data_IF_596331232342
#
_entry.id   IF_596331232342
#
_cell.length_a   1.000
_cell.length_b   1.000
_cell.length_c   1.000
_cell.angle_alpha   90.00
_cell.angle_beta   90.00
_cell.angle_gamma   90.00
#
_symmetry.space_group_name_H-M   'P 1'
#
loop_
_entity.id
_entity.type
_entity.pdbx_description
1 polymer ?
#
# COMPACT_ATOMS: atom_id res chain seq x y z
N UNK A 1 -10.09 4.63 11.12
CA UNK A 1 -10.19 2.99 10.38
C UNK A 1 -10.68 3.16 9.21
N UNK A 2 -10.27 2.39 8.61
CA UNK A 2 -11.29 2.21 7.08
C UNK A 2 -12.44 1.47 6.76
N UNK A 3 -12.33 0.45 8.15
CA UNK A 3 -13.84 -0.58 8.25
C UNK A 3 -14.13 -0.47 9.91
N UNK A 4 -14.97 -0.93 10.19
CA UNK A 4 -15.57 -1.68 11.86
C UNK A 4 -14.86 -2.62 12.32
N UNK A 5 -14.57 -3.21 13.49
CA UNK A 5 -14.13 -4.41 13.82
C UNK A 5 -12.42 -4.49 13.45
N UNK A 6 -12.09 -3.25 14.05
CA UNK A 6 -10.76 -3.31 13.53
C UNK A 6 -9.84 -3.39 12.20
N UNK A 7 -10.84 -3.29 11.15
CA UNK A 7 -10.80 -3.28 9.94
C UNK A 7 -10.82 -4.56 9.35
N UNK A 8 -12.23 -5.82 10.08
CA UNK A 8 -12.02 -6.79 9.75
C UNK A 8 -11.61 -7.47 10.05
N UNK A 9 -10.44 -7.42 11.35
CA UNK A 9 -9.72 -8.49 11.97
C UNK A 9 -10.46 -9.06 13.16
N UNK A 10 -11.43 -8.58 13.34
CA UNK A 10 -12.41 -9.38 14.81
C UNK A 10 -13.70 -9.89 14.37
N UNK A 11 -14.09 -10.76 12.97
CA UNK A 11 -14.16 -11.18 12.12
C UNK A 11 -15.76 -11.02 11.26
N UNK A 12 -16.81 -11.12 11.09
CA UNK A 12 -17.86 -10.69 10.45
C UNK A 12 -18.62 -9.69 10.62
N UNK A 13 -19.38 -9.46 9.89
CA UNK A 13 -20.04 -8.14 10.11
C UNK A 13 -19.52 -6.73 10.14
N UNK A 14 -17.91 -6.63 9.56
CA UNK A 14 -17.28 -5.77 9.23
C UNK A 14 -17.98 -4.22 8.59
N UNK A 15 -17.80 -3.35 8.14
CA UNK A 15 -18.32 -2.26 7.70
C UNK A 15 -17.18 -1.16 7.77
N UNK A 16 -17.62 -0.41 6.17
CA UNK A 16 -16.61 0.43 5.75
C UNK A 16 -17.38 1.95 6.64
N UNK A 17 -16.43 2.43 6.72
CA UNK A 17 -16.01 4.23 7.47
C UNK A 17 -15.21 4.77 6.85
N UNK A 18 -15.37 5.05 5.20
CA UNK A 18 -14.65 5.41 4.35
C UNK A 18 -15.38 6.87 4.19
N UNK A 19 -16.51 7.31 4.79
CA UNK A 19 -17.09 8.47 4.28
C UNK A 19 -17.16 9.28 5.63
N UNK A 20 -16.40 8.74 6.45
CA UNK A 20 -15.94 10.37 7.99
C UNK A 20 -14.93 11.38 7.61
N UNK A 21 -15.29 12.09 7.84
CA UNK A 21 -15.04 13.58 7.50
C UNK A 21 -13.19 13.37 7.07
N UNK A 22 -12.65 12.64 7.89
CA UNK A 22 -10.94 12.65 7.39
C UNK A 22 -10.98 12.22 5.76
N UNK A 23 -11.95 10.90 5.58
CA UNK A 23 -11.76 10.55 4.04
C UNK A 23 -12.66 11.46 3.24
N UNK A 24 -13.44 12.31 3.90
CA UNK A 24 -14.14 13.34 3.08
C UNK A 24 -13.35 14.11 2.37
N UNK A 25 -12.46 14.85 3.92
CA UNK A 25 -11.31 16.01 3.79
C UNK A 25 -10.32 15.71 2.85
N UNK A 26 -9.40 14.37 2.36
CA UNK A 26 -8.76 13.93 1.85
C UNK A 26 -9.04 13.80 0.39
N UNK A 27 -10.04 13.50 -0.23
CA UNK A 27 -10.97 12.93 -1.39
C UNK A 27 -11.02 14.81 -1.85
N UNK A 28 -11.94 15.66 -0.87
CA UNK A 28 -12.17 17.08 -1.73
C UNK A 28 -10.61 18.07 -1.46
N UNK A 29 -9.60 17.71 -0.71
CA UNK A 29 -8.43 18.48 -1.05
C UNK A 29 -7.50 18.00 -2.54
N UNK A 30 -7.99 16.52 -2.40
CA UNK A 30 -7.00 16.50 -4.03
C UNK A 30 -7.94 16.45 -5.23
N UNK A 31 -9.03 16.49 -5.06
CA UNK A 31 -9.98 17.03 -6.49
C UNK A 31 -10.21 18.18 -6.33
N UNK A 32 -9.99 19.62 -5.55
CA UNK A 32 -9.40 20.65 -5.48
C UNK A 32 -8.62 20.84 -6.08
N UNK A 33 -7.07 20.22 -5.53
CA UNK A 33 -6.16 19.99 -6.17
C UNK A 33 -5.72 19.78 -8.03
N UNK A 34 -6.84 19.03 -8.19
CA UNK A 34 -6.61 18.07 -9.60
C UNK A 34 -7.16 19.90 -10.47
N UNK A 35 -8.14 19.89 -9.73
CA UNK A 35 -9.21 21.11 -10.28
C UNK A 35 -7.99 22.57 -10.81
N UNK A 36 -7.19 22.70 -9.58
CA UNK A 36 -6.09 23.93 -9.55
C UNK A 36 -4.81 23.54 -10.94
N UNK A 37 -4.69 21.80 -11.10
CA UNK A 37 -3.64 21.63 -11.89
C UNK A 37 -2.37 21.31 -10.89
N UNK A 38 -2.86 21.28 -9.40
CA UNK A 38 -0.95 21.03 -8.64
C UNK A 38 -1.97 19.54 -8.69
N UNK A 39 -2.11 18.66 -8.83
CA UNK A 39 -2.36 17.03 -8.59
C UNK A 39 -3.00 16.90 -9.67
N UNK A 40 -2.36 15.64 -10.79
CA UNK A 40 -2.88 15.01 -12.00
C UNK A 40 -3.58 13.96 -11.39
N UNK A 41 -4.87 13.35 -10.83
CA UNK A 41 -4.51 11.47 -10.43
C UNK A 41 -4.43 11.16 -12.28
N UNK A 42 -3.47 9.80 -12.55
CA UNK A 42 -2.85 9.40 -13.23
C UNK A 42 -3.80 8.19 -13.87
N UNK A 43 -5.05 7.61 -13.65
CA UNK A 43 -5.54 6.34 -13.83
C UNK A 43 -5.55 5.35 -12.74
N UNK A 44 -5.77 4.07 -13.56
CA UNK A 44 -6.22 2.82 -12.00
C UNK A 44 -4.28 1.82 -12.72
N UNK A 45 -4.03 2.44 -13.44
CA UNK A 45 -2.38 1.38 -13.92
C UNK A 45 -1.52 2.16 -13.52
N UNK A 46 -1.07 2.04 -12.54
CA UNK A 46 0.20 2.02 -12.19
C UNK A 46 1.54 2.23 -12.45
N UNK A 47 1.57 1.39 -14.15
CA UNK A 47 2.43 2.66 -14.86
C UNK A 47 2.16 3.65 -15.64
N UNK A 48 1.08 4.21 -15.46
CA UNK A 48 0.81 5.43 -16.28
C UNK A 48 1.27 6.60 -16.00
N UNK A 49 1.61 6.85 -14.71
CA UNK A 49 1.82 8.02 -13.95
C UNK A 49 3.70 8.09 -14.02
N UNK A 50 3.73 6.98 -14.14
CA UNK A 50 5.39 6.91 -13.68
C UNK A 50 6.11 7.67 -15.44
N UNK A 51 5.49 7.93 -16.24
CA UNK A 51 6.04 8.91 -17.72
C UNK A 51 5.98 10.28 -16.93
N UNK A 52 5.06 10.78 -16.46
CA UNK A 52 4.63 12.32 -15.92
C UNK A 52 5.76 12.47 -15.03
N UNK A 53 6.38 12.19 -13.95
CA UNK A 53 7.22 12.17 -13.12
C UNK A 53 8.25 11.83 -13.93
N UNK A 54 8.61 11.19 -14.68
CA UNK A 54 10.37 10.50 -14.87
C UNK A 54 10.61 12.04 -16.83
N UNK A 55 9.32 12.29 -16.98
CA UNK A 55 9.45 13.33 -18.34
C UNK A 55 9.73 14.83 -16.94
N UNK A 56 9.79 14.79 -15.79
CA UNK A 56 9.18 16.03 -15.38
C UNK A 56 8.35 16.85 -15.33
N UNK A 57 6.77 16.51 -15.73
CA UNK A 57 5.74 17.07 -15.99
C UNK A 57 5.17 17.45 -14.30
N UNK A 58 5.54 16.46 -13.73
CA UNK A 58 5.34 16.08 -11.98
C UNK A 58 6.46 16.03 -11.31
N UNK A 59 6.66 16.40 -10.53
CA UNK A 59 8.16 16.94 -9.55
C UNK A 59 7.84 16.10 -8.11
N UNK A 60 7.15 15.43 -8.05
CA UNK A 60 6.54 14.45 -7.45
C UNK A 60 5.62 13.58 -7.66
N UNK A 61 5.75 11.78 -7.35
CA UNK A 61 5.00 11.01 -7.21
C UNK A 61 4.92 10.20 -5.95
N UNK A 62 3.72 9.72 -5.77
CA UNK A 62 3.35 9.38 -4.63
C UNK A 62 2.92 7.54 -5.34
N UNK A 63 4.60 6.53 -4.77
CA UNK A 63 4.81 5.17 -5.50
C UNK A 63 5.41 4.07 -4.84
N UNK A 64 5.49 2.77 -4.50
CA UNK A 64 5.67 1.73 -4.33
C UNK A 64 7.45 2.09 -4.57
N UNK A 65 8.14 1.69 -3.33
CA UNK A 65 9.92 1.21 -3.03
C UNK A 65 10.31 0.77 -4.39
N UNK A 66 9.52 -0.15 -4.32
CA UNK A 66 10.09 -1.13 -5.78
C UNK A 66 10.35 -0.53 -6.76
N UNK A 67 9.50 0.52 -7.19
CA UNK A 67 9.66 1.53 -8.67
C UNK A 67 11.07 2.49 -8.45
N UNK A 68 11.63 2.31 -7.90
CA UNK A 68 12.32 3.39 -7.36
C UNK A 68 13.81 2.98 -8.85
N UNK A 69 14.23 1.55 -8.66
CA UNK A 69 15.16 1.09 -10.01
C UNK A 69 14.58 1.65 -11.14
N UNK A 70 13.22 1.78 -11.75
CA UNK A 70 12.75 2.16 -12.98
C UNK A 70 12.49 3.42 -12.66
N UNK A 71 12.09 4.25 -12.03
CA UNK A 71 12.44 5.59 -11.92
C UNK A 71 13.49 6.05 -11.82
N UNK A 72 14.48 5.93 -11.23
CA UNK A 72 15.78 5.91 -11.42
C UNK A 72 16.89 6.03 -12.96
N UNK A 73 16.40 4.71 -13.60
CA UNK A 73 16.44 4.75 -15.02
C UNK A 73 15.91 5.50 -15.67
N UNK A 74 14.57 6.10 -15.94
CA UNK A 74 14.13 6.42 -17.00
C UNK A 74 13.86 8.22 -16.80
N UNK A 75 14.44 8.70 -15.29
CA UNK A 75 14.76 9.80 -15.53
C UNK A 75 15.90 10.33 -15.86
N UNK A 76 16.11 11.81 -15.76
CA UNK A 76 17.14 12.77 -16.13
C UNK A 76 17.69 13.66 -15.19
N UNK A 77 16.88 13.23 -14.09
CA UNK A 77 16.97 13.87 -12.89
C UNK A 77 17.24 13.37 -11.70
N UNK A 78 18.34 14.00 -10.49
CA UNK A 78 18.42 13.27 -9.32
C UNK A 78 16.51 12.65 -8.47
N UNK A 79 16.48 11.50 -8.17
CA UNK A 79 15.03 10.99 -7.53
C UNK A 79 15.64 11.04 -5.25
N UNK A 80 14.88 11.47 -4.91
CA UNK A 80 14.88 11.66 -3.22
C UNK A 80 13.62 10.99 -3.42
N UNK A 81 13.70 10.68 -2.07
CA UNK A 81 12.40 9.89 -1.14
C UNK A 81 12.20 10.68 -0.34
N UNK A 82 11.05 10.60 0.26
CA UNK A 82 10.68 10.93 1.52
C UNK A 82 9.17 10.37 2.13
N UNK A 83 8.97 10.01 3.42
CA UNK A 83 7.81 9.35 3.80
C UNK A 83 6.51 10.03 2.96
N UNK A 84 5.49 9.21 3.35
CA UNK A 84 4.51 9.59 2.87
C UNK A 84 3.54 11.04 3.52
N UNK A 85 3.19 11.78 3.28
CA UNK A 85 3.20 12.92 3.95
C UNK A 85 1.49 12.68 4.33
N UNK A 86 1.07 13.35 5.94
CA UNK A 86 -0.09 13.19 6.61
C UNK A 86 -0.66 14.38 6.43
N UNK A 87 -2.01 14.81 6.94
CA UNK A 87 -2.44 16.08 7.40
C UNK A 87 -2.66 16.22 8.88
N UNK A 88 -1.49 17.34 9.48
CA UNK A 88 -1.22 17.60 10.60
C UNK A 88 -2.33 17.78 11.44
N UNK A 89 -3.85 18.78 10.69
CA UNK A 89 -4.36 19.10 11.46
C UNK A 89 -5.57 17.52 11.77
N UNK A 90 -5.40 16.39 10.90
CA UNK A 90 -6.40 15.52 11.24
C UNK A 90 -5.60 14.69 12.01
N UNK A 91 -4.22 14.30 12.09
CA UNK A 91 -3.55 13.44 13.22
C UNK A 91 -2.44 14.10 13.47
N UNK A 92 -1.73 13.98 15.04
CA UNK A 92 -0.97 14.46 15.37
C UNK A 92 0.48 13.98 15.20
N UNK A 93 0.51 12.47 14.53
CA UNK A 93 1.40 11.69 14.32
C UNK A 93 0.85 10.62 13.34
N UNK A 94 1.82 10.25 12.16
CA UNK A 94 1.57 9.12 11.03
C UNK A 94 1.50 7.87 12.00
N UNK A 95 0.96 6.81 11.22
CA UNK A 95 1.10 5.76 11.82
C UNK A 95 1.87 4.84 11.22
N UNK A 96 2.21 3.22 11.38
CA UNK A 96 2.92 2.41 10.20
C UNK A 96 2.26 2.49 9.40
N UNK A 97 2.89 2.55 8.18
CA UNK A 97 2.38 1.57 7.01
C UNK A 97 2.28 0.22 6.43
N UNK A 98 1.12 0.15 6.01
CA UNK A 98 1.36 -1.34 5.31
C UNK A 98 2.06 -1.77 4.59
N UNK A 99 2.44 -3.03 4.66
CA UNK A 99 3.37 -3.96 3.51
C UNK A 99 2.29 -4.72 2.43
N UNK A 100 2.99 -4.13 1.58
CA UNK A 100 2.93 -4.66 -0.03
C UNK A 100 3.51 -5.94 -0.13
N UNK A 101 3.38 -6.63 -1.66
CA UNK A 101 4.73 -7.45 -1.77
C UNK A 101 3.68 -9.05 -2.33
N UNK A 102 4.84 -10.02 -2.59
CA UNK A 102 4.54 -10.82 -2.63
C UNK A 102 4.57 -12.19 -1.78
N UNK A 103 3.76 -13.09 -1.78
CA UNK A 103 4.48 -13.95 -0.65
C UNK A 103 4.26 -15.93 -1.24
N UNK A 104 5.29 -16.86 -0.84
CA UNK A 104 5.31 -17.96 -1.49
C UNK A 104 4.41 -19.05 -0.05
N UNK A 105 3.54 -19.31 -0.74
CA UNK A 105 2.43 -20.77 -0.39
C UNK A 105 2.76 -21.87 -0.23
N UNK A 106 2.80 -22.88 0.24
CA UNK A 106 2.91 -24.22 0.31
C UNK A 106 1.22 -24.91 0.16
N UNK A 107 1.16 -25.64 -0.84
CA UNK A 107 -0.15 -26.24 -0.78
C UNK A 107 -0.67 -27.19 -0.41
N UNK A 108 -1.55 -27.70 0.00
CA UNK A 108 -1.93 -28.98 0.37
C UNK A 108 -2.05 -30.32 -0.59
N UNK A 109 -1.76 -31.28 0.13
CA UNK A 109 -1.77 -32.38 -0.76
C UNK A 109 -0.80 -33.10 -1.20
N UNK A 110 0.16 -32.81 -1.22
CA UNK A 110 1.58 -33.44 -1.79
C UNK A 110 2.42 -33.91 -0.53
N UNK A 111 3.41 -35.15 -1.06
CA UNK A 111 3.66 -36.43 0.08
C UNK A 111 4.40 -35.38 0.78
N UNK A 112 4.66 -37.01 2.14
CA UNK A 112 5.86 -35.88 2.96
C UNK A 112 7.26 -35.52 2.38
N UNK A 113 7.83 -36.01 1.55
CA UNK A 113 9.01 -35.36 1.00
C UNK A 113 8.50 -34.40 0.05
N UNK A 114 7.90 -33.73 -0.40
CA UNK A 114 7.77 -32.70 -1.10
C UNK A 114 7.30 -31.64 -0.04
N UNK A 115 6.89 -32.09 1.08
CA UNK A 115 6.52 -30.81 2.24
C UNK A 115 7.38 -30.83 2.88
N UNK A 116 8.32 -31.36 2.84
CA UNK A 116 9.87 -31.75 3.66
C UNK A 116 10.99 -30.65 2.81
N UNK A 117 10.60 -30.64 1.50
CA UNK A 117 11.57 -30.23 0.20
C UNK A 117 11.06 -28.79 0.25
N UNK A 118 9.89 -28.33 0.39
CA UNK A 118 9.07 -27.15 0.93
C UNK A 118 9.70 -25.98 2.28
N UNK A 119 8.90 -26.72 2.99
CA UNK A 119 10.25 -26.63 4.42
C UNK A 119 11.29 -26.32 4.09
N UNK A 120 12.41 -26.57 3.54
CA UNK A 120 13.94 -26.34 3.19
C UNK A 120 14.16 -25.54 2.30
N UNK A 121 13.37 -25.25 1.28
CA UNK A 121 13.66 -24.02 0.51
C UNK A 121 12.97 -22.78 1.59
N UNK A 122 12.05 -22.79 2.10
CA UNK A 122 11.17 -21.74 2.79
C UNK A 122 12.67 -21.79 3.86
N UNK A 123 13.21 -22.34 4.61
CA UNK A 123 14.33 -21.99 5.21
C UNK A 123 15.32 -21.14 4.48
N UNK A 124 15.54 -21.86 3.61
CA UNK A 124 16.61 -21.47 2.66
C UNK A 124 16.43 -20.13 2.68
N UNK A 125 15.34 -19.61 1.98
CA UNK A 125 15.30 -18.20 1.41
C UNK A 125 15.15 -17.61 2.78
N UNK A 126 14.45 -17.43 4.34
CA UNK A 126 14.18 -17.04 5.15
C UNK A 126 15.88 -16.58 5.76
N UNK A 127 16.80 -17.17 5.09
CA UNK A 127 17.72 -17.05 6.13
C UNK A 127 18.22 -15.28 5.73
N UNK A 128 19.32 -14.66 6.53
CA UNK A 128 19.98 -13.51 6.49
C UNK A 128 20.33 -12.72 5.34
N UNK A 129 21.18 -14.50 4.90
CA UNK A 129 22.51 -13.82 3.19
C UNK A 129 21.03 -13.87 2.69
N UNK A 130 20.59 -15.01 1.97
CA UNK A 130 19.53 -14.75 0.72
C UNK A 130 19.04 -13.76 0.97
N UNK A 131 17.81 -13.29 2.20
CA UNK A 131 17.03 -11.99 2.22
C UNK A 131 17.96 -10.72 1.49
N UNK A 132 19.35 -10.55 2.23
CA UNK A 132 20.21 -9.52 1.69
C UNK A 132 20.67 -9.39 0.21
N UNK A 133 20.67 -10.77 -0.27
CA UNK A 133 21.33 -10.40 -1.43
C UNK A 133 19.99 -10.51 -2.43
N UNK A 134 18.39 -10.83 -1.92
CA UNK A 134 17.29 -10.21 -2.77
C UNK A 134 17.20 -8.84 -2.66
N UNK A 135 16.89 -8.37 -1.42
CA UNK A 135 17.17 -7.07 -1.23
C UNK A 135 17.67 -6.10 -2.05
N UNK A 136 19.07 -6.63 -2.01
CA UNK A 136 20.23 -6.07 -2.85
C UNK A 136 19.78 -6.06 -4.67
N UNK A 137 19.14 -7.82 -5.03
CA UNK A 137 19.07 -7.22 -5.99
C UNK A 137 17.85 -6.78 -6.35
N UNK A 138 16.71 -6.67 -5.82
CA UNK A 138 15.60 -6.22 -6.36
C UNK A 138 14.77 -5.37 -5.70
N UNK A 139 15.38 -4.35 -4.53
CA UNK A 139 14.80 -3.30 -3.71
C UNK A 139 13.88 -3.72 -2.94
N UNK A 140 13.48 -5.03 -2.75
CA UNK A 140 12.31 -5.19 -1.95
C UNK A 140 12.87 -5.19 -0.66
N UNK A 141 12.55 -5.06 1.21
CA UNK A 141 12.28 -4.94 1.92
C UNK A 141 12.85 -6.13 2.34
N UNK A 142 13.40 -6.40 3.36
CA UNK A 142 14.20 -7.60 4.31
C UNK A 142 12.81 -8.00 5.27
N UNK A 143 13.04 -8.98 5.44
CA UNK A 143 11.73 -9.36 6.04
C UNK A 143 11.62 -9.88 7.94
N UNK A 144 13.10 -9.78 7.96
CA UNK A 144 13.54 -10.22 9.27
C UNK A 144 14.63 -9.35 9.73
N UNK A 145 14.86 -8.83 11.09
CA UNK A 145 15.70 -8.07 12.03
C UNK A 145 16.92 -8.23 11.73
N UNK A 146 17.30 -9.39 10.84
CA UNK A 146 18.59 -10.09 10.95
C UNK A 146 19.15 -9.80 9.65
N UNK A 147 18.57 -9.38 8.51
CA UNK A 147 18.57 -9.33 7.54
C UNK A 147 18.65 -7.97 7.18
N UNK A 148 17.84 -7.01 7.81
CA UNK A 148 18.00 -5.52 8.14
C UNK A 148 19.86 -5.17 8.56
N UNK A 149 19.96 -5.27 9.81
CA UNK A 149 21.13 -5.48 10.49
C UNK A 149 22.41 -5.49 9.46
N UNK A 150 22.16 -6.72 9.02
CA UNK A 150 23.19 -7.23 8.06
C UNK A 150 23.21 -5.92 6.77
N UNK A 151 22.48 -5.78 6.03
CA UNK A 151 22.29 -4.65 5.41
C UNK A 151 22.64 -3.49 5.69
N UNK A 152 22.25 -2.95 6.92
CA UNK A 152 22.57 -2.10 7.45
C UNK A 152 24.45 -1.72 7.62
N UNK A 153 24.82 -2.82 8.05
CA UNK A 153 26.14 -3.58 8.37
C UNK A 153 27.11 -3.02 6.80
N UNK A 154 26.42 -3.56 6.10
CA UNK A 154 26.62 -3.17 4.25
C UNK A 154 27.38 -1.64 4.31
N UNK A 155 26.28 -1.01 4.91
CA UNK A 155 26.21 -0.18 4.28
C UNK A 155 25.10 0.01 2.97
N UNK A 156 24.50 -0.46 2.76
CA UNK A 156 23.21 -0.60 1.65
C UNK A 156 22.31 0.98 1.80
N UNK A 157 22.03 0.66 2.91
CA UNK A 157 21.13 2.47 3.43
C UNK A 157 21.63 3.71 3.04
N UNK A 158 22.96 3.36 3.00
CA UNK A 158 23.80 4.69 3.10
C UNK A 158 23.55 5.17 1.67
N UNK A 159 23.68 4.18 0.51
CA UNK A 159 23.21 4.05 -0.80
C UNK A 159 21.74 4.13 -1.29
N UNK A 160 20.72 3.78 -0.84
CA UNK A 160 19.06 3.05 -1.09
C UNK A 160 18.46 4.17 0.14
N UNK A 161 18.70 5.12 0.58
CA UNK A 161 18.28 5.72 1.74
C UNK A 161 16.55 5.68 1.10
N UNK A 162 16.05 5.41 0.07
CA UNK A 162 14.39 5.70 0.11
C UNK A 162 13.80 3.42 0.46
N UNK A 163 15.08 2.66 0.54
CA UNK A 163 14.60 1.60 1.41
C UNK A 163 14.71 1.70 3.18
N UNK A 164 15.23 2.80 3.67
CA UNK A 164 15.37 2.90 5.00
C UNK A 164 14.12 3.33 5.02
N UNK A 165 14.39 4.63 4.42
CA UNK A 165 12.56 5.41 4.68
C UNK A 165 11.23 4.67 4.31
N UNK A 166 11.10 3.13 4.15
CA UNK A 166 10.35 3.09 3.67
C UNK A 166 10.22 1.59 5.28
N UNK A 167 11.57 1.09 5.33
CA UNK A 167 11.63 0.69 6.88
C UNK A 167 11.07 1.32 7.87
N UNK A 168 11.74 2.57 7.94
CA UNK A 168 11.56 3.71 9.22
C UNK A 168 9.79 3.85 9.09
N UNK A 169 9.00 3.90 7.91
CA UNK A 169 7.50 4.13 7.87
C UNK A 169 6.72 3.16 8.12
N UNK A 170 7.55 1.85 8.29
CA UNK A 170 6.81 0.29 8.86
C UNK A 170 6.80 0.59 10.25
N UNK A 171 7.78 1.26 11.03
CA UNK A 171 8.49 0.91 11.96
C UNK A 171 7.74 1.90 13.08
N UNK A 172 7.24 2.84 12.59
CA UNK A 172 5.94 3.80 13.03
C UNK A 172 5.30 3.18 14.27
N UNK A 173 4.91 3.71 14.66
CA UNK A 173 3.77 3.68 16.14
C UNK A 173 2.44 2.84 15.05
N UNK A 174 1.80 1.49 15.61
CA UNK A 174 0.95 0.83 15.06
C UNK A 174 -0.63 1.12 16.52
N UNK A 175 -1.42 1.12 15.40
CA UNK A 175 -2.78 1.11 16.03
C UNK A 175 -3.67 -0.19 15.72
N UNK A 176 -4.76 -1.05 16.13
CA UNK A 176 -5.48 -1.45 15.69
C UNK A 176 -5.76 -1.47 14.40
N UNK A 177 -5.96 -0.42 14.18
CA UNK A 177 -6.23 -0.08 12.66
C UNK A 177 -5.47 0.21 11.42
N UNK A 178 -4.07 -0.03 11.92
CA UNK A 178 -2.72 0.30 11.19
C UNK A 178 -2.01 -1.26 10.56
N UNK A 179 -3.08 -2.86 11.13
CA UNK A 179 -2.21 -3.56 10.69
C UNK A 179 -2.93 -3.68 9.48
N UNK A 180 -3.83 -3.39 8.84
CA UNK A 180 -4.15 -3.49 7.54
C UNK A 180 -5.67 -3.50 7.42
N UNK A 181 -6.12 -4.14 6.31
CA UNK A 181 -7.62 -4.25 5.97
C UNK A 181 -7.53 -5.85 5.82
N UNK A 182 -8.57 -6.45 6.23
CA UNK A 182 -9.09 -7.98 6.35
C UNK A 182 -10.66 -8.03 6.73
N UNK A 183 -11.19 -7.74 5.03
CA UNK A 183 -12.67 -7.71 4.98
C UNK A 183 -12.57 -8.97 3.70
N UNK A 184 -13.91 -9.77 3.62
CA UNK A 184 -14.31 -10.02 2.13
C UNK A 184 -14.73 -9.62 1.10
N UNK A 185 -14.54 -9.70 -0.16
CA UNK A 185 -14.68 -8.79 -1.15
C UNK A 185 -13.93 -7.22 -1.62
N UNK A 186 -12.67 -7.39 -0.68
CA UNK A 186 -12.07 -6.04 -0.97
C UNK A 186 -11.60 -5.96 -2.21
N UNK A 187 -11.25 -6.84 -3.28
CA UNK A 187 -11.48 -6.72 -4.73
C UNK A 187 -12.13 -5.42 -5.16
N UNK A 188 -13.80 -6.08 -4.73
CA UNK A 188 -14.87 -5.50 -5.05
C UNK A 188 -14.86 -4.46 -5.03
N UNK A 189 -14.63 -4.24 -3.75
CA UNK A 189 -14.49 -2.99 -2.82
C UNK A 189 -14.10 -1.83 -2.64
N UNK A 190 -12.73 -1.89 -3.55
CA UNK A 190 -11.79 -0.96 -3.65
C UNK A 190 -12.19 -0.86 -5.25
N UNK A 191 -12.55 -1.70 -6.09
CA UNK A 191 -13.27 -0.69 -7.67
C UNK A 191 -14.46 -0.12 -7.29
N UNK A 192 -15.75 -0.12 -6.40
CA UNK A 192 -16.53 0.53 -6.05
C UNK A 192 -15.68 1.81 -5.66
N UNK A 193 -14.36 2.21 -4.91
CA UNK A 193 -14.00 3.25 -4.29
C UNK A 193 -13.09 3.83 -5.13
N UNK A 194 -12.47 3.20 -6.22
CA UNK A 194 -11.53 4.01 -7.54
C UNK A 194 -12.58 4.55 -8.40
N UNK A 195 -13.74 3.80 -8.74
CA UNK A 195 -14.96 4.73 -9.58
C UNK A 195 -15.69 5.89 -8.77
N UNK A 196 -15.85 5.99 -7.36
CA UNK A 196 -16.44 7.23 -7.19
C UNK A 196 -15.11 8.18 -6.77
N UNK A 197 -14.14 7.74 -6.61
CA UNK A 197 -12.41 8.52 -6.45
C UNK A 197 -12.39 9.43 -8.37
N UNK A 198 -12.35 8.60 -9.22
CA UNK A 198 -12.83 9.10 -10.42
C UNK A 198 -13.79 9.95 -10.87
N UNK A 199 -15.12 9.73 -10.40
CA UNK A 199 -16.15 10.75 -10.43
C UNK A 199 -15.81 12.21 -9.78
N UNK A 200 -15.08 11.73 -8.50
CA UNK A 200 -15.02 13.28 -7.08
C UNK A 200 -13.81 13.77 -7.98
N UNK A 201 -12.71 13.24 -8.27
CA UNK A 201 -11.38 14.11 -9.40
C UNK A 201 -11.94 14.54 -10.30
N UNK A 202 -13.32 14.21 -11.64
CA UNK A 202 -14.09 14.64 -12.40
C UNK A 202 -14.29 16.09 -12.29
N UNK A 203 -14.83 16.30 -11.02
CA UNK A 203 -15.74 17.24 -10.88
C UNK A 203 -17.37 17.06 -10.72
N UNK A 204 -17.49 15.22 -11.11
CA UNK A 204 -18.58 15.15 -11.62
C UNK A 204 -20.11 15.22 -9.85
N UNK A 205 -19.21 14.61 -8.70
CA UNK A 205 -20.05 14.76 -7.58
C UNK A 205 -19.15 15.04 -6.45
N UNK A 206 -19.55 15.51 -5.68
CA UNK A 206 -18.78 16.10 -4.11
C UNK A 206 -17.79 14.59 -3.35
N UNK A 207 -17.07 14.73 -3.00
CA UNK A 207 -16.04 13.78 -2.06
C UNK A 207 -17.15 12.64 -1.08
N UNK A 208 -18.22 13.70 -0.94
CA UNK A 208 -18.98 12.70 0.37
C UNK A 208 -20.30 12.03 0.07
N UNK A 209 -20.72 12.46 -1.05
CA UNK A 209 -21.78 11.82 -2.05
C UNK A 209 -20.93 10.42 -2.58
N UNK A 210 -19.67 10.38 -3.22
CA UNK A 210 -19.06 9.39 -3.74
C UNK A 210 -18.59 8.32 -2.57
N UNK A 211 -18.56 8.90 -1.56
CA UNK A 211 -17.66 8.25 -0.31
C UNK A 211 -19.32 7.19 0.57
N UNK A 212 -20.28 8.09 0.42
CA UNK A 212 -21.36 7.19 1.35
C UNK A 212 -21.94 6.85 0.08
N UNK A 213 -22.22 6.24 -1.35
CA UNK A 213 -22.47 5.67 -2.14
C UNK A 213 -21.62 3.91 -1.98
N UNK A 214 -20.17 4.49 -1.92
CA UNK A 214 -18.97 3.50 -1.81
C UNK A 214 -19.05 2.30 -0.53
N UNK A 215 -19.81 3.27 0.70
CA UNK A 215 -20.25 2.69 1.92
C UNK A 215 -21.05 2.12 1.71
N UNK A 216 -22.74 2.14 0.88
CA UNK A 216 -23.56 1.58 0.53
C UNK A 216 -23.36 0.36 -0.17
N UNK A 217 -22.70 0.92 -1.15
CA UNK A 217 -22.30 -0.55 -2.14
C UNK A 217 -20.87 -1.31 -1.53
N UNK A 218 -20.17 -0.42 -0.93
CA UNK A 218 -19.26 -1.61 -0.87
C UNK A 218 -19.77 -2.75 0.75
N UNK A 219 -20.92 -1.97 1.46
CA UNK A 219 -21.26 -3.25 2.54
C UNK A 219 -21.77 -4.01 2.16
N UNK A 220 -22.81 -3.83 1.08
CA UNK A 220 -23.78 -4.73 0.29
C UNK A 220 -22.52 -6.08 0.17
N UNK A 221 -21.71 -5.96 -0.58
CA UNK A 221 -20.56 -6.52 -1.32
C UNK A 221 -19.99 -7.77 -0.25
N UNK A 222 -19.39 -6.65 0.93
CA UNK A 222 -19.02 -7.43 1.87
C UNK A 222 -19.81 -8.53 2.80
N UNK A 223 -20.78 -7.86 2.72
CA UNK A 223 -22.26 -8.93 3.23
C UNK A 223 -22.69 -10.45 2.42
N UNK A 224 -22.63 -10.11 1.02
CA UNK A 224 -22.29 -10.95 0.13
C UNK A 224 -21.37 -12.22 0.04
N UNK A 225 -19.91 -11.09 -0.09
CA UNK A 225 -19.12 -12.09 -0.04
C UNK A 225 -19.01 -12.74 1.53
N UNK A 226 -19.25 -12.68 2.86
CA UNK A 226 -19.49 -13.60 3.89
C UNK A 226 -20.54 -14.44 3.92
N UNK A 227 -21.47 -14.35 3.25
CA UNK A 227 -22.30 -15.79 2.99
C UNK A 227 -21.81 -16.56 1.79
N UNK A 228 -20.65 -16.56 1.14
CA UNK A 228 -20.32 -17.28 0.12
C UNK A 228 -19.19 -17.68 0.70
N UNK A 229 -18.37 -17.23 1.53
CA UNK A 229 -17.35 -18.10 2.11
C UNK A 229 -17.41 -19.00 3.44
N UNK A 230 -18.62 -18.54 4.03
CA UNK A 230 -18.60 -19.04 5.72
C UNK A 230 -19.97 -20.15 5.69
#
# INVERSE_FOLDING_TARGET
PFATKENGFEGKGAQLLVNTVSYVFNIDKFADWQKKGIFKYGGRIVADIEPLFTSGQCAMIMQSNSRMAILKKDSKFDIGAGPIPYWATLTKEPHNLVTGGAALWAMKGHSEPEEKGGAVFFTFWASPENQQAWVEATGYLPISKAAYEKLKASGYYQKNMHNDIAIQSLMLPSTPYSKGIRIPGFVEVREVLIDGMERAFAGKQSAQEVLDEAVKQGNSLIQKAEHEVF
#
